data_IF_474250310064
#
_entry.id   IF_474250310064
#
_cell.length_a   1.000
_cell.length_b   1.000
_cell.length_c   1.000
_cell.angle_alpha   90.00
_cell.angle_beta   90.00
_cell.angle_gamma   90.00
#
_symmetry.space_group_name_H-M   'P 1'
#
loop_
_entity.id
_entity.type
_entity.pdbx_description
1 polymer ?
#
# COMPACT_ATOMS: atom_id res chain seq x y z
N UNK A 1 -26.31 -6.45 -16.82
CA UNK A 1 -26.33 -8.01 -16.24
C UNK A 1 -25.31 -7.70 -15.05
N UNK A 2 -25.83 -8.25 -14.03
CA UNK A 2 -25.40 -8.49 -13.02
C UNK A 2 -23.92 -8.58 -12.88
N UNK A 3 -23.13 -7.23 -12.30
CA UNK A 3 -21.66 -7.06 -11.67
C UNK A 3 -21.74 -7.85 -10.18
N UNK A 4 -20.24 -9.01 -10.89
CA UNK A 4 -19.88 -9.93 -10.06
C UNK A 4 -18.38 -9.74 -9.95
N UNK A 5 -17.99 -9.68 -8.66
CA UNK A 5 -17.06 -9.24 -7.99
C UNK A 5 -16.45 -10.97 -7.21
N UNK A 6 -15.70 -11.43 -7.72
CA UNK A 6 -14.99 -12.72 -7.28
C UNK A 6 -13.89 -12.55 -6.39
N UNK A 7 -14.22 -12.23 -4.94
CA UNK A 7 -12.77 -12.11 -3.80
C UNK A 7 -12.28 -13.40 -3.64
N UNK A 8 -11.09 -13.42 -4.20
CA UNK A 8 -10.43 -14.79 -3.49
C UNK A 8 -9.49 -14.08 -2.60
N UNK A 9 -9.36 -15.79 -1.83
CA UNK A 9 -8.65 -15.29 -0.72
C UNK A 9 -7.66 -16.64 -0.40
N UNK A 10 -6.67 -16.52 -0.05
CA UNK A 10 -5.67 -17.86 0.63
C UNK A 10 -6.23 -18.17 1.84
N UNK A 11 -7.00 -16.97 2.69
CA UNK A 11 -7.53 -17.37 4.21
C UNK A 11 -8.35 -18.21 4.16
N UNK A 12 -8.88 -18.85 5.31
CA UNK A 12 -10.06 -19.50 5.75
C UNK A 12 -11.18 -18.98 6.07
N UNK A 13 -11.30 -17.60 5.79
CA UNK A 13 -12.22 -16.93 5.95
C UNK A 13 -12.10 -15.54 4.76
N UNK A 14 -13.09 -15.41 4.10
CA UNK A 14 -13.23 -14.45 3.20
C UNK A 14 -13.50 -12.80 3.99
N UNK A 15 -12.28 -12.20 4.34
CA UNK A 15 -12.23 -10.24 4.83
C UNK A 15 -13.64 -10.11 4.87
N UNK A 16 -14.17 -9.62 5.83
CA UNK A 16 -15.64 -9.16 6.28
C UNK A 16 -15.49 -7.67 5.74
N UNK A 17 -13.76 -6.65 5.97
CA UNK A 17 -13.98 -5.53 5.41
C UNK A 17 -13.60 -5.55 4.37
N UNK A 18 -13.49 -6.53 3.00
CA UNK A 18 -13.14 -6.24 1.51
C UNK A 18 -14.37 -6.17 0.98
N UNK A 19 -15.44 -7.75 1.96
CA UNK A 19 -16.79 -7.12 1.33
C UNK A 19 -17.61 -6.39 1.19
N UNK A 20 -17.59 -5.60 2.31
CA UNK A 20 -18.02 -4.38 3.05
C UNK A 20 -17.94 -3.07 1.69
N UNK A 21 -16.65 -3.02 1.80
CA UNK A 21 -15.80 -2.41 0.73
C UNK A 21 -16.25 -1.88 -0.96
N UNK A 22 -16.39 -3.59 -1.02
CA UNK A 22 -16.85 -3.94 -2.68
C UNK A 22 -18.44 -3.39 -2.38
N UNK A 23 -19.23 -3.87 -1.50
CA UNK A 23 -20.80 -3.79 -1.96
C UNK A 23 -20.74 -1.87 -1.75
N UNK A 24 -19.92 -1.32 -0.45
CA UNK A 24 -20.30 0.09 -0.73
C UNK A 24 -19.67 0.84 -2.22
N UNK A 25 -18.84 0.15 -2.80
CA UNK A 25 -18.19 0.85 -3.59
C UNK A 25 -19.24 1.09 -5.17
N UNK A 26 -19.64 -0.11 -5.69
CA UNK A 26 -20.35 -0.58 -6.46
C UNK A 26 -21.59 -0.73 -6.34
N UNK A 27 -22.64 -0.29 -6.36
CA UNK A 27 -24.17 -0.66 -6.33
C UNK A 27 -24.47 -1.56 -7.90
N UNK A 28 -25.09 -2.92 -6.54
CA UNK A 28 -25.34 -4.49 -7.34
C UNK A 28 -24.64 -5.16 -7.70
N UNK A 29 -23.35 -4.88 -7.49
CA UNK A 29 -22.84 -6.04 -7.64
C UNK A 29 -23.14 -7.45 -6.27
N UNK A 30 -22.85 -8.28 -7.20
CA UNK A 30 -22.62 -9.59 -6.12
C UNK A 30 -21.23 -10.06 -5.89
N UNK A 31 -20.44 -10.29 -4.19
CA UNK A 31 -19.67 -10.21 -3.95
C UNK A 31 -19.69 -12.07 -4.00
N UNK A 32 -19.01 -12.93 -4.41
CA UNK A 32 -18.84 -14.08 -4.60
C UNK A 32 -17.31 -14.39 -3.63
N UNK A 33 -17.44 -14.96 -2.23
CA UNK A 33 -16.17 -15.50 -1.66
C UNK A 33 -15.30 -16.09 -2.02
N UNK A 34 -14.51 -16.54 -2.73
CA UNK A 34 -13.97 -17.91 -1.94
C UNK A 34 -12.52 -17.96 -1.15
N UNK A 35 -12.88 -18.82 -0.38
CA UNK A 35 -11.51 -18.62 0.85
C UNK A 35 -10.70 -20.21 0.59
N UNK A 36 -9.56 -20.52 1.08
CA UNK A 36 -8.80 -21.26 1.26
C UNK A 36 -8.38 -21.58 0.07
N UNK A 37 -8.27 -20.49 -1.10
CA UNK A 37 -7.81 -20.87 -2.47
C UNK A 37 -6.05 -21.05 -2.44
N UNK A 38 -5.51 -21.85 -2.84
CA UNK A 38 -4.56 -22.29 -3.13
C UNK A 38 -3.49 -21.49 -4.31
N UNK A 39 -2.55 -21.37 -3.96
CA UNK A 39 -1.97 -20.75 -5.79
C UNK A 39 -2.16 -21.37 -6.90
N UNK A 40 -2.02 -23.08 -6.69
CA UNK A 40 -1.70 -24.12 -7.49
C UNK A 40 -3.67 -24.39 -8.21
N UNK A 41 -4.40 -23.20 -7.30
CA UNK A 41 -6.14 -23.39 -7.86
C UNK A 41 -6.40 -22.60 -8.81
N UNK A 42 -5.75 -21.42 -9.03
CA UNK A 42 -5.68 -20.02 -9.54
C UNK A 42 -6.00 -20.44 -10.82
N UNK A 43 -5.33 -20.95 -11.88
CA UNK A 43 -5.36 -21.15 -13.38
C UNK A 43 -6.92 -22.02 -13.42
N UNK A 44 -7.29 -23.17 -12.69
CA UNK A 44 -8.82 -23.76 -12.64
C UNK A 44 -9.95 -22.66 -12.63
N UNK A 45 -9.45 -21.78 -11.35
CA UNK A 45 -10.93 -21.04 -10.85
C UNK A 45 -11.42 -20.12 -11.42
N UNK A 46 -10.06 -19.51 -12.65
CA UNK A 46 -10.02 -18.12 -13.28
C UNK A 46 -10.79 -18.73 -14.57
N UNK A 47 -10.45 -19.66 -15.12
CA UNK A 47 -11.28 -20.38 -16.57
C UNK A 47 -12.73 -20.48 -15.96
N UNK A 48 -12.93 -20.81 -14.77
CA UNK A 48 -14.46 -21.34 -14.54
C UNK A 48 -15.34 -19.51 -14.16
N UNK A 49 -14.00 -18.82 -13.97
CA UNK A 49 -15.08 -17.09 -14.17
C UNK A 49 -15.05 -16.79 -15.44
N UNK A 50 -14.06 -16.64 -15.70
CA UNK A 50 -13.90 -15.78 -17.78
C UNK A 50 -14.58 -17.15 -18.95
N UNK A 51 -15.56 -18.25 -18.95
CA UNK A 51 -15.64 -19.09 -19.64
C UNK A 51 -17.48 -18.80 -19.54
N UNK A 52 -18.32 -18.21 -18.70
CA UNK A 52 -19.42 -18.74 -18.61
C UNK A 52 -20.36 -17.42 -18.69
N UNK A 53 -19.16 -16.67 -19.46
CA UNK A 53 -20.16 -15.15 -20.28
C UNK A 53 -19.35 -15.28 -21.85
N UNK A 54 -20.32 -14.82 -22.15
CA UNK A 54 -19.88 -13.94 -23.59
C UNK A 54 -18.75 -12.82 -23.27
N UNK A 55 -17.26 -12.69 -24.56
CA UNK A 55 -16.28 -12.24 -24.26
C UNK A 55 -16.89 -10.52 -24.26
N UNK A 56 -17.79 -9.94 -24.78
CA UNK A 56 -18.26 -8.43 -24.53
C UNK A 56 -18.96 -8.03 -23.11
N UNK A 57 -19.79 -9.67 -22.69
CA UNK A 57 -20.18 -9.48 -20.95
C UNK A 57 -19.27 -9.85 -20.16
N UNK A 58 -18.10 -9.62 -20.40
CA UNK A 58 -17.07 -9.92 -19.18
C UNK A 58 -16.50 -8.70 -18.63
N UNK A 59 -16.86 -7.15 -19.28
CA UNK A 59 -17.02 -6.07 -18.33
C UNK A 59 -17.75 -6.01 -17.27
N UNK A 60 -18.54 -6.95 -16.73
CA UNK A 60 -19.55 -7.19 -15.66
C UNK A 60 -18.79 -8.22 -14.52
N UNK A 61 -17.87 -8.93 -15.27
CA UNK A 61 -16.62 -9.73 -14.06
C UNK A 61 -15.65 -9.20 -13.38
N UNK A 62 -14.89 -9.00 -12.25
CA UNK A 62 -14.24 -9.27 -11.62
C UNK A 62 -13.14 -10.20 -10.53
N UNK A 63 -12.58 -9.83 -10.37
CA UNK A 63 -11.35 -10.45 -9.48
C UNK A 63 -10.71 -9.65 -8.56
N UNK A 64 -10.99 -10.00 -7.47
CA UNK A 64 -10.30 -9.35 -5.99
C UNK A 64 -9.27 -10.14 -5.36
N UNK A 65 -7.89 -10.07 -5.71
CA UNK A 65 -7.19 -11.02 -4.32
C UNK A 65 -7.09 -9.96 -3.19
N UNK A 66 -7.28 -10.98 -2.06
CA UNK A 66 -7.13 -10.25 -0.76
C UNK A 66 -6.44 -11.11 -0.25
N UNK A 67 -6.62 -11.15 1.33
CA UNK A 67 -6.00 -11.87 2.66
C UNK A 67 -4.95 -10.79 3.85
N UNK A 68 -3.97 -11.74 3.88
CA UNK A 68 -3.11 -11.25 4.94
C UNK A 68 -1.42 -11.78 4.14
N UNK A 69 -1.58 -12.60 3.56
CA UNK A 69 -0.11 -12.98 2.85
C UNK A 69 0.12 -12.32 1.60
N UNK A 70 0.76 -11.11 1.55
CA UNK A 70 1.40 -10.03 0.43
C UNK A 70 1.31 -11.15 -0.66
N UNK A 71 3.01 -11.58 -0.32
CA UNK A 71 3.95 -12.36 -1.20
C UNK A 71 3.16 -13.37 -2.12
N UNK A 72 2.12 -14.40 -1.14
CA UNK A 72 1.28 -14.98 -1.43
C UNK A 72 0.34 -14.52 -2.87
N UNK A 73 -0.09 -13.48 -2.44
CA UNK A 73 -1.63 -12.58 -3.04
C UNK A 73 -0.72 -12.43 -4.12
N UNK A 74 0.61 -11.62 -4.58
CA UNK A 74 0.94 -11.34 -5.82
C UNK A 74 1.48 -12.59 -6.65
N UNK A 75 2.18 -13.34 -6.23
CA UNK A 75 1.87 -14.70 -6.68
C UNK A 75 0.76 -15.13 -7.47
N UNK A 76 -0.87 -15.34 -6.53
CA UNK A 76 -1.87 -15.66 -7.49
C UNK A 76 -2.48 -14.89 -8.12
N UNK A 77 -2.27 -13.33 -8.03
CA UNK A 77 -2.12 -12.31 -9.13
C UNK A 77 -1.76 -12.53 -10.61
N UNK A 78 -0.37 -12.64 -10.41
CA UNK A 78 0.76 -13.16 -11.38
C UNK A 78 0.15 -14.29 -12.27
N UNK A 79 -0.59 -15.39 -11.97
CA UNK A 79 -0.89 -16.68 -11.82
C UNK A 79 -2.16 -16.54 -12.47
N UNK A 80 -3.07 -15.72 -12.18
CA UNK A 80 -4.36 -15.70 -12.49
C UNK A 80 -4.24 -14.48 -13.93
N UNK A 81 -3.59 -13.51 -14.03
CA UNK A 81 -3.09 -12.99 -15.32
C UNK A 81 -2.31 -13.63 -16.53
N UNK A 82 -1.71 -14.81 -15.85
CA UNK A 82 -1.16 -15.58 -17.04
C UNK A 82 -2.44 -16.21 -17.50
N UNK A 83 -3.09 -16.61 -16.97
CA UNK A 83 -4.26 -17.89 -16.97
C UNK A 83 -5.36 -16.99 -18.15
N UNK A 84 -5.41 -15.51 -17.80
CA UNK A 84 -6.70 -15.11 -18.91
C UNK A 84 -5.73 -14.49 -20.53
N UNK A 85 -6.57 -14.90 -21.33
CA UNK A 85 -6.33 -14.69 -22.62
C UNK A 85 -7.40 -13.81 -23.97
N UNK A 86 -6.81 -13.90 -24.70
CA UNK A 86 -7.84 -12.77 -26.02
C UNK A 86 -8.73 -13.47 -26.64
N UNK A 87 -10.14 -13.81 -26.61
CA UNK A 87 -10.60 -12.24 -25.90
C UNK A 87 -11.66 -12.65 -24.44
N UNK A 88 -11.04 -13.97 -23.66
CA UNK A 88 -11.43 -13.97 -22.21
C UNK A 88 -10.21 -13.42 -21.13
N UNK A 89 -11.14 -12.44 -20.83
CA UNK A 89 -10.11 -11.92 -19.46
C UNK A 89 -11.36 -10.83 -18.99
N UNK A 90 -10.89 -10.82 -17.65
CA UNK A 90 -11.37 -10.35 -16.79
C UNK A 90 -10.77 -9.11 -16.37
N UNK A 91 -11.61 -7.83 -15.52
CA UNK A 91 -10.25 -7.02 -15.01
C UNK A 91 -9.96 -7.91 -13.41
N UNK A 92 -8.77 -7.21 -12.76
CA UNK A 92 -8.42 -8.14 -12.03
C UNK A 92 -7.20 -6.87 -10.76
N UNK A 93 -7.52 -7.21 -9.73
CA UNK A 93 -6.66 -6.58 -8.46
C UNK A 93 -6.17 -7.13 -7.54
N UNK A 94 -5.15 -7.30 -7.13
CA UNK A 94 -4.81 -7.98 -5.81
C UNK A 94 -4.47 -6.74 -4.59
N UNK A 95 -5.08 -6.56 -3.12
CA UNK A 95 -4.48 -5.63 -2.32
C UNK A 95 -4.58 -6.44 -1.16
N UNK A 96 -4.13 -7.43 -0.85
CA UNK A 96 -3.69 -8.06 0.23
C UNK A 96 -2.80 -7.26 1.68
N UNK A 97 -3.74 -7.43 2.31
CA UNK A 97 -3.61 -6.56 3.68
C UNK A 97 -3.96 -5.16 3.86
N UNK A 98 -4.59 -4.88 2.81
CA UNK A 98 -4.45 -3.22 2.32
C UNK A 98 -3.09 -2.87 2.33
N UNK A 99 -2.00 -3.86 1.71
CA UNK A 99 -0.65 -3.08 1.46
C UNK A 99 -0.24 -2.11 0.43
N UNK A 100 -1.44 -2.09 -0.49
CA UNK A 100 -1.35 -1.07 -1.74
C UNK A 100 -2.32 0.07 -1.80
N UNK A 101 -3.18 -0.45 -0.87
CA UNK A 101 -3.83 0.75 -0.71
C UNK A 101 -3.74 1.63 0.40
N UNK A 102 -2.98 1.05 1.83
CA UNK A 102 -2.43 1.82 2.54
C UNK A 102 -1.04 2.93 2.23
N UNK A 103 -0.07 1.81 1.69
CA UNK A 103 1.09 2.72 1.07
C UNK A 103 0.29 3.76 -0.24
N UNK A 104 -0.81 3.94 -0.86
CA UNK A 104 -1.09 5.23 -1.42
C UNK A 104 -1.97 5.63 -0.74
N UNK A 105 -2.20 5.41 0.26
CA UNK A 105 -2.84 6.59 1.13
C UNK A 105 -1.62 7.17 2.09
N UNK A 106 -0.94 6.62 2.49
CA UNK A 106 0.32 7.60 3.01
C UNK A 106 1.05 8.48 2.53
N UNK A 107 1.55 7.92 0.88
CA UNK A 107 2.17 8.77 -0.01
C UNK A 107 0.99 10.02 -0.65
N UNK A 108 -0.05 9.68 -0.59
CA UNK A 108 -0.83 10.77 -0.65
C UNK A 108 -1.27 12.01 0.46
N UNK A 109 -1.18 11.81 1.68
CA UNK A 109 -0.98 12.85 2.99
C UNK A 109 0.06 13.33 3.07
N UNK A 110 0.99 12.51 2.39
CA UNK A 110 2.72 13.04 2.51
C UNK A 110 2.30 14.06 1.63
N UNK A 111 2.15 14.04 0.36
CA UNK A 111 2.35 14.48 -1.12
C UNK A 111 1.36 15.75 -0.86
N UNK A 112 0.30 15.69 -0.32
CA UNK A 112 -0.64 16.60 0.09
C UNK A 112 -0.38 17.85 0.83
N UNK A 113 0.96 17.11 1.81
CA UNK A 113 1.41 18.17 3.15
C UNK A 113 2.32 19.11 1.81
N UNK A 114 2.60 18.84 1.01
CA UNK A 114 3.60 19.58 0.22
C UNK A 114 2.93 20.29 -0.58
N UNK A 115 1.94 19.46 -1.22
CA UNK A 115 1.64 20.19 -2.89
C UNK A 115 0.35 21.62 -2.32
N UNK A 116 -0.45 21.25 -0.69
CA UNK A 116 -0.95 22.68 -0.42
C UNK A 116 0.25 23.93 -0.08
N UNK A 117 1.43 23.98 -0.22
CA UNK A 117 2.88 25.07 0.52
C UNK A 117 3.13 25.20 -1.21
N UNK A 118 2.69 24.73 -2.39
CA UNK A 118 3.15 25.11 -3.74
C UNK A 118 4.28 24.07 -4.34
N UNK A 119 5.13 23.14 -3.33
CA UNK A 119 5.82 21.96 -3.37
C UNK A 119 5.83 21.22 -3.80
N UNK A 120 6.95 20.37 -4.19
CA UNK A 120 5.98 18.64 -4.28
C UNK A 120 7.70 18.07 -4.02
N UNK A 121 7.26 16.09 -4.44
CA UNK A 121 8.32 15.79 -3.35
C UNK A 121 9.60 15.01 -4.68
N UNK A 122 10.07 16.20 -5.36
CA UNK A 122 11.07 16.03 -6.10
C UNK A 122 12.02 16.04 -5.52
N UNK A 123 13.31 15.33 -5.36
CA UNK A 123 14.28 15.55 -4.51
C UNK A 123 14.36 16.00 -2.95
N UNK A 124 12.99 15.55 -2.60
CA UNK A 124 12.80 15.40 -0.84
C UNK A 124 13.33 13.84 -0.39
N UNK A 125 13.45 13.90 0.73
CA UNK A 125 14.51 12.47 1.38
C UNK A 125 13.56 12.43 2.26
N UNK A 126 12.85 10.66 2.10
CA UNK A 126 11.83 10.38 2.81
C UNK A 126 12.73 8.71 3.57
N UNK A 127 12.84 8.58 4.90
CA UNK A 127 13.35 7.53 5.53
C UNK A 127 11.80 6.77 5.90
N UNK A 128 12.35 5.23 5.84
CA UNK A 128 10.94 4.75 6.03
C UNK A 128 11.16 3.10 7.04
N UNK A 129 10.88 3.78 8.82
CA UNK A 129 11.11 3.00 9.70
C UNK A 129 10.42 1.36 9.74
N UNK A 130 11.25 0.31 10.20
CA UNK A 130 10.77 -1.00 9.95
C UNK A 130 10.22 -1.11 8.22
N UNK A 131 10.55 -0.37 7.22
CA UNK A 131 10.35 -0.83 6.15
C UNK A 131 10.13 -2.04 4.85
N UNK A 132 10.66 -2.51 5.50
CA UNK A 132 10.89 -4.07 4.77
C UNK A 132 9.48 -4.53 4.70
N UNK A 133 8.63 -4.64 5.52
CA UNK A 133 7.18 -4.43 5.34
C UNK A 133 6.39 -4.61 3.84
N UNK A 134 5.53 -5.15 3.13
CA UNK A 134 4.49 -4.91 2.20
C UNK A 134 4.27 -3.71 2.05
N UNK A 135 3.64 -2.88 3.44
CA UNK A 135 3.38 -1.35 3.05
C UNK A 135 4.82 -0.69 3.00
N UNK A 136 5.61 -0.68 4.01
CA UNK A 136 7.06 -0.43 3.96
C UNK A 136 7.62 -0.05 2.28
N UNK A 137 7.60 -1.21 1.83
CA UNK A 137 8.09 -0.91 0.11
C UNK A 137 7.17 -0.58 -0.75
N UNK A 138 6.07 -0.08 -0.36
CA UNK A 138 4.98 0.11 -1.34
C UNK A 138 4.95 1.58 -1.18
N UNK A 139 5.22 2.28 -0.31
CA UNK A 139 5.89 3.37 0.17
C UNK A 139 7.04 3.84 -0.47
N UNK A 140 8.11 3.24 -0.71
CA UNK A 140 9.31 3.56 -1.03
C UNK A 140 8.84 3.85 -2.33
N UNK A 141 8.40 2.32 -3.56
CA UNK A 141 8.29 2.36 -4.56
C UNK A 141 7.47 3.94 -4.85
N UNK A 142 6.37 4.02 -4.29
CA UNK A 142 5.47 5.50 -4.95
C UNK A 142 5.92 6.58 -4.31
N UNK A 143 6.98 6.88 -3.17
CA UNK A 143 7.72 7.83 -3.05
C UNK A 143 8.90 8.23 -4.71
N UNK A 144 9.41 7.07 -4.70
CA UNK A 144 10.29 7.01 -5.42
C UNK A 144 9.74 7.41 -6.82
N UNK A 145 8.60 7.34 -7.46
CA UNK A 145 7.91 7.82 -8.40
C UNK A 145 7.34 9.25 -8.63
N UNK A 146 7.56 9.62 -7.51
CA UNK A 146 7.27 11.08 -6.94
C UNK A 146 8.45 11.79 -7.08
N UNK A 147 9.57 11.38 -7.23
CA UNK A 147 10.77 12.03 -7.36
C UNK A 147 11.92 11.90 -6.38
N UNK A 148 11.15 11.29 -5.10
CA UNK A 148 11.80 11.48 -3.85
C UNK A 148 12.98 10.26 -3.69
N UNK A 149 14.37 10.87 -3.28
CA UNK A 149 15.20 9.95 -2.61
C UNK A 149 14.57 9.38 -1.26
N UNK A 150 14.83 7.87 -1.11
CA UNK A 150 14.46 6.88 -0.16
C UNK A 150 15.41 6.36 0.20
N UNK A 151 15.48 5.91 1.90
CA UNK A 151 15.85 4.98 2.70
C UNK A 151 14.74 3.73 3.28
N UNK A 152 15.67 3.01 3.92
CA UNK A 152 14.64 1.79 4.25
C UNK A 152 15.66 0.92 5.37
N UNK A 153 14.79 1.40 6.85
CA UNK A 153 15.34 0.61 8.34
C UNK A 153 14.89 -0.42 8.15
N UNK A 154 15.86 -1.75 8.73
CA UNK A 154 15.38 -2.51 9.17
C UNK A 154 16.31 -3.31 10.19
N UNK A 155 15.74 -4.13 11.17
CA UNK A 155 16.56 -4.89 12.20
C UNK A 155 17.82 -5.71 12.14
N UNK A 156 17.51 -5.56 10.65
CA UNK A 156 19.11 -6.22 9.89
C UNK A 156 19.14 -5.66 8.57
N UNK A 157 20.28 -5.70 8.43
CA UNK A 157 21.25 -4.91 7.06
C UNK A 157 20.90 -5.63 5.87
N UNK A 158 21.23 -7.22 6.39
CA UNK A 158 21.01 -7.80 4.72
C UNK A 158 19.29 -8.23 4.44
N UNK A 159 18.18 -8.22 5.48
CA UNK A 159 17.10 -8.12 5.25
C UNK A 159 16.77 -6.68 4.84
N UNK A 160 17.37 -5.94 5.20
CA UNK A 160 16.48 -4.62 4.24
C UNK A 160 17.21 -4.37 2.84
N UNK A 161 18.54 -4.61 2.54
CA UNK A 161 19.35 -4.94 1.46
C UNK A 161 18.13 -5.72 0.27
N UNK A 162 17.80 -6.98 0.86
CA UNK A 162 17.13 -8.00 0.22
C UNK A 162 16.27 -7.84 -0.17
N UNK A 163 15.54 -6.85 0.28
CA UNK A 163 14.28 -6.12 0.42
C UNK A 163 13.64 -5.40 -0.52
N UNK A 164 14.46 -4.06 -0.55
CA UNK A 164 14.79 -3.07 -1.47
C UNK A 164 15.59 -3.42 -3.06
N UNK A 165 16.13 -4.76 -2.63
CA UNK A 165 16.44 -4.88 -4.36
C UNK A 165 15.47 -5.16 -5.04
N UNK A 166 14.57 -5.55 -5.11
CA UNK A 166 12.71 -6.32 -5.52
C UNK A 166 12.68 -4.32 -6.30
N UNK A 167 12.40 -3.24 -5.10
CA UNK A 167 11.95 -1.96 -5.56
C UNK A 167 13.09 -1.54 -6.24
N UNK A 168 14.30 -1.85 -6.19
CA UNK A 168 15.47 -0.86 -6.98
C UNK A 168 15.33 -1.51 -8.57
N UNK A 169 15.15 -2.76 -8.67
CA UNK A 169 15.06 -3.97 -9.91
C UNK A 169 14.28 -3.02 -10.87
N UNK A 170 12.89 -2.47 -9.83
CA UNK A 170 11.53 -1.73 -10.92
C UNK A 170 11.46 -0.99 -11.12
N UNK A 171 11.57 -0.18 -10.04
CA UNK A 171 12.18 1.48 -10.13
C UNK A 171 13.11 2.07 -11.12
N UNK A 172 14.35 1.23 -10.70
CA UNK A 172 15.72 2.07 -11.48
C UNK A 172 16.20 3.23 -10.84
N UNK A 173 15.66 2.71 -8.91
CA UNK A 173 16.05 3.72 -8.27
C UNK A 173 17.29 3.52 -7.08
N UNK A 174 18.43 4.06 -6.76
CA UNK A 174 18.82 4.14 -5.54
C UNK A 174 18.01 4.17 -4.33
N UNK A 175 18.38 3.18 -3.28
CA UNK A 175 17.10 3.32 -2.29
C UNK A 175 18.21 2.70 -0.90
N UNK A 176 18.57 3.96 -0.17
CA UNK A 176 19.53 3.38 1.16
C UNK A 176 18.60 2.39 2.34
N UNK A 177 19.81 1.27 2.50
CA UNK A 177 19.73 0.61 3.85
C UNK A 177 19.88 0.97 4.87
N UNK A 178 19.34 0.77 6.35
CA UNK A 178 20.20 1.20 7.25
C UNK A 178 19.46 0.15 8.51
N UNK A 179 20.48 -0.97 8.70
CA UNK A 179 19.94 -1.10 10.19
C UNK A 179 19.68 -0.05 11.71
N UNK A 180 18.84 -0.98 12.04
CA UNK A 180 18.47 0.04 13.31
C UNK A 180 17.62 -1.15 14.37
N UNK A 181 18.15 -1.07 15.41
CA UNK A 181 18.11 -1.58 16.46
C UNK A 181 17.51 -0.87 17.95
N UNK A 182 18.41 -0.08 18.18
CA UNK A 182 18.20 1.13 19.27
C UNK A 182 17.90 2.96 18.55
N UNK A 183 17.66 3.15 19.54
CA UNK A 183 17.64 5.65 19.32
C UNK A 183 18.74 5.42 18.72
N UNK A 184 20.22 4.88 19.13
CA UNK A 184 21.74 5.58 18.70
C UNK A 184 21.19 4.87 17.67
N UNK A 185 20.92 3.79 16.39
CA UNK A 185 21.15 3.85 15.63
C UNK A 185 19.97 4.36 14.69
N UNK A 186 19.04 4.93 15.30
CA UNK A 186 17.42 5.63 14.63
C UNK A 186 18.12 7.29 14.47
N UNK A 187 19.12 7.22 15.29
CA UNK A 187 19.99 8.82 15.21
C UNK A 187 20.84 8.91 13.84
N UNK A 188 21.61 7.54 14.26
CA UNK A 188 22.82 7.49 13.09
C UNK A 188 22.20 7.79 11.40
N UNK A 189 20.90 6.85 11.32
CA UNK A 189 20.26 6.55 9.98
C UNK A 189 19.94 8.13 9.83
N UNK A 190 19.32 9.10 10.49
CA UNK A 190 18.72 9.94 10.44
C UNK A 190 19.59 11.20 10.22
N UNK A 191 20.99 11.13 10.44
CA UNK A 191 21.86 12.15 10.46
C UNK A 191 22.99 12.04 9.28
N UNK A 192 22.85 10.55 9.10
CA UNK A 192 23.53 10.10 7.43
C UNK A 192 22.32 10.17 6.48
N UNK A 193 21.51 10.13 6.36
CA UNK A 193 20.46 10.44 5.47
C UNK A 193 20.17 11.43 5.04
N UNK A 194 19.57 12.80 6.32
CA UNK A 194 18.90 13.67 6.54
C UNK A 194 18.11 13.93 5.87
N UNK A 195 16.87 12.64 6.10
CA UNK A 195 15.48 13.05 6.01
C UNK A 195 14.92 14.43 6.38
N UNK A 196 13.55 14.77 5.12
CA UNK A 196 12.86 15.51 5.51
C UNK A 196 11.41 15.19 5.86
N UNK A 197 11.04 13.71 5.46
CA UNK A 197 10.29 12.89 5.61
C UNK A 197 10.91 11.70 6.60
N UNK A 198 9.68 11.54 7.35
CA UNK A 198 9.45 10.44 8.45
C UNK A 198 9.21 9.74 8.45
N UNK A 199 8.72 8.14 7.60
CA UNK A 199 7.47 7.62 7.75
C UNK A 199 7.79 5.99 8.84
N UNK A 200 6.77 5.63 9.86
CA UNK A 200 6.79 4.67 10.56
C UNK A 200 5.86 3.73 10.31
N UNK A 201 6.46 2.26 9.36
CA UNK A 201 5.53 0.72 9.11
C UNK A 201 5.58 -0.14 9.93
N UNK A 202 5.85 0.14 11.08
CA UNK A 202 6.72 -0.83 11.92
C UNK A 202 5.01 -1.68 12.87
N UNK A 203 5.32 -3.22 13.34
CA UNK A 203 4.33 -3.66 13.91
C UNK A 203 3.35 -2.37 14.92
N UNK A 204 1.96 -3.28 15.09
CA UNK A 204 1.13 -2.59 16.59
C UNK A 204 1.81 -2.46 18.08
N UNK A 205 1.79 -1.24 18.67
CA UNK A 205 2.14 -1.47 19.72
C UNK A 205 3.86 -0.53 19.97
N UNK A 206 4.41 -0.11 19.33
CA UNK A 206 5.50 -0.02 19.04
C UNK A 206 6.02 0.87 18.81
N UNK A 207 6.57 1.47 19.63
CA UNK A 207 7.59 3.24 19.09
C UNK A 207 8.79 3.07 18.27
N UNK A 208 9.03 3.49 17.01
CA UNK A 208 10.11 3.12 16.73
C UNK A 208 11.19 4.67 16.43
N UNK A 209 10.33 5.75 16.31
CA UNK A 209 10.76 7.39 16.38
C UNK A 209 9.99 7.95 18.00
N UNK A 210 11.19 7.76 18.64
CA UNK A 210 10.74 8.87 19.74
C UNK A 210 10.68 10.22 19.73
N UNK A 211 10.10 11.33 20.38
CA UNK A 211 9.85 12.66 20.15
C UNK A 211 11.30 13.28 20.36
N UNK A 212 11.73 12.65 21.86
CA UNK A 212 13.14 13.26 21.90
C UNK A 212 14.07 13.22 20.69
N UNK A 213 13.67 12.53 20.03
CA UNK A 213 14.49 11.98 18.66
C UNK A 213 14.61 12.72 17.79
N UNK A 214 13.02 12.61 17.07
CA UNK A 214 12.62 13.57 15.78
C UNK A 214 12.79 15.39 16.19
N UNK A 215 12.84 15.43 17.55
CA UNK A 215 12.32 16.97 17.79
C UNK A 215 13.64 17.50 17.36
N UNK A 216 14.77 16.75 17.71
CA UNK A 216 15.90 17.72 17.59
C UNK A 216 16.48 18.19 16.16
N UNK A 217 15.79 17.56 15.50
CA UNK A 217 16.48 17.74 13.70
C UNK A 217 15.56 18.82 13.11
N UNK A 218 15.71 19.88 12.91
CA UNK A 218 14.92 20.81 12.06
C UNK A 218 14.65 20.47 10.74
N UNK A 219 15.61 19.87 9.85
CA UNK A 219 15.48 19.57 8.41
C UNK A 219 14.36 18.15 8.70
N UNK A 220 14.03 17.47 9.55
CA UNK A 220 12.41 16.76 9.47
C UNK A 220 11.38 17.40 9.11
N UNK A 221 10.34 17.83 8.52
CA UNK A 221 9.30 18.53 8.16
C UNK A 221 7.96 17.82 8.17
N UNK A 222 7.67 16.56 7.78
CA UNK A 222 6.85 15.51 7.40
C UNK A 222 6.81 14.51 8.94
N UNK A 223 5.88 13.60 9.66
CA UNK A 223 5.88 12.34 10.55
C UNK A 223 4.64 11.92 9.80
N UNK A 224 4.76 10.91 9.81
CA UNK A 224 3.67 9.94 8.50
C UNK A 224 3.44 8.12 9.98
N UNK A 225 2.65 8.09 9.90
CA UNK A 225 3.01 6.95 10.81
C UNK A 225 1.29 5.99 10.47
N UNK A 226 1.34 4.61 10.21
CA UNK A 226 0.66 3.62 9.44
C UNK A 226 -0.16 2.60 11.02
N UNK A 227 0.54 3.02 12.28
CA UNK A 227 0.27 1.93 13.06
C UNK A 227 -1.12 2.55 14.06
N UNK A 228 -2.50 2.42 14.00
CA UNK A 228 -3.63 2.69 14.43
C UNK A 228 -3.50 2.35 16.13
N UNK A 229 -2.12 1.86 16.31
CA UNK A 229 -2.89 1.17 18.27
C UNK A 229 -1.47 1.80 18.84
N UNK A 230 -2.18 2.58 20.12
CA UNK A 230 -0.85 2.83 20.72
C UNK A 230 0.01 2.01 21.45
N UNK A 231 1.09 2.01 21.84
CA UNK A 231 1.84 3.42 21.55
C UNK A 231 1.99 3.09 19.90
N UNK A 232 1.85 4.63 19.36
CA UNK A 232 2.46 4.98 18.54
C UNK A 232 3.87 4.87 17.48
N UNK A 233 4.02 4.43 16.12
CA UNK A 233 5.15 4.17 15.29
C UNK A 233 5.78 5.58 15.59
N UNK A 234 5.37 6.69 15.63
CA UNK A 234 6.22 7.98 15.57
C UNK A 234 5.83 8.75 17.11
N UNK A 235 6.23 8.90 18.22
CA UNK A 235 6.12 9.37 19.29
C UNK A 235 5.68 10.95 19.37
N UNK A 236 3.90 11.49 19.44
CA UNK A 236 3.77 12.63 19.53
C UNK A 236 3.00 13.25 18.32
N UNK A 237 2.51 11.50 17.58
CA UNK A 237 1.44 11.46 16.23
C UNK A 237 0.71 10.91 16.45
N UNK A 238 -0.65 11.59 16.75
CA UNK A 238 -1.67 10.84 16.90
C UNK A 238 -2.55 9.95 15.27
N UNK A 239 -2.76 8.73 15.85
CA UNK A 239 -3.84 8.19 14.74
C UNK A 239 -4.82 9.16 14.04
N UNK A 240 -5.12 10.22 14.76
CA UNK A 240 -6.26 10.87 14.38
C UNK A 240 -5.83 12.36 13.64
N UNK A 241 -4.48 12.61 13.76
CA UNK A 241 -3.84 13.54 12.93
C UNK A 241 -3.95 13.75 11.60
N UNK A 242 -4.51 14.68 11.17
CA UNK A 242 -4.70 15.29 9.63
C UNK A 242 -3.64 15.71 9.28
N UNK A 243 -2.73 15.85 8.33
CA UNK A 243 -1.83 16.89 8.22
C UNK A 243 -1.50 17.67 8.88
N UNK A 244 -1.13 17.42 10.99
CA UNK A 244 -1.69 18.91 11.44
C UNK A 244 -0.15 18.74 11.96
N UNK A 245 -0.60 20.25 12.33
CA UNK A 245 1.14 20.95 12.92
C UNK A 245 1.44 20.59 14.31
N UNK A 246 2.25 19.93 14.32
CA UNK A 246 3.06 19.53 15.56
C UNK A 246 4.57 19.85 15.43
N UNK A 247 4.82 20.84 16.57
CA UNK A 247 6.42 21.50 16.72
C UNK A 247 6.63 22.33 15.68
N UNK A 248 6.41 22.69 14.62
CA UNK A 248 6.85 22.95 13.24
C UNK A 248 7.05 22.12 12.49
N UNK A 249 6.67 20.88 12.52
CA UNK A 249 6.03 19.86 11.39
C UNK A 249 5.14 19.29 11.15
N UNK A 250 4.99 18.75 10.25
CA UNK A 250 3.12 18.03 9.76
C UNK A 250 2.84 16.64 10.14
N UNK A 251 2.38 16.41 11.40
CA UNK A 251 1.90 14.77 11.47
C UNK A 251 0.52 14.27 10.88
N UNK A 252 0.77 13.06 10.43
CA UNK A 252 -0.30 12.36 9.81
C UNK A 252 -0.09 11.12 10.46
N UNK A 253 -1.74 10.28 11.16
CA UNK A 253 -1.62 9.27 11.45
C UNK A 253 -2.29 8.18 10.90
N UNK A 254 -2.77 7.18 11.46
CA UNK A 254 -2.68 6.06 10.29
C UNK A 254 -4.13 5.77 10.20
N UNK A 255 -4.81 6.71 11.13
CA UNK A 255 -6.61 6.77 10.81
C UNK A 255 -6.51 7.61 9.40
N UNK A 256 -6.02 8.50 9.17
CA UNK A 256 -6.32 9.82 8.22
C UNK A 256 -5.59 9.06 7.10
N UNK A 257 -4.89 8.54 7.13
CA UNK A 257 -3.71 7.56 6.27
C UNK A 257 -5.02 6.41 5.42
N UNK A 258 -5.77 5.80 6.43
CA UNK A 258 -6.73 4.92 6.24
C UNK A 258 -7.99 5.44 5.76
N UNK A 259 -8.31 6.95 5.67
CA UNK A 259 -9.39 7.16 4.99
C UNK A 259 -9.47 7.43 3.81
N UNK A 260 -8.34 7.46 3.79
CA UNK A 260 -7.83 7.60 1.96
C UNK A 260 -7.41 6.07 1.36
N UNK A 261 -6.95 4.99 1.90
CA UNK A 261 -6.62 3.81 1.86
C UNK A 261 -8.47 3.76 1.49
N UNK A 262 -9.41 3.66 2.06
CA UNK A 262 -10.79 2.73 2.23
C UNK A 262 -11.15 3.80 0.61
N UNK A 263 -10.74 5.12 0.64
CA UNK A 263 -11.43 6.09 -0.49
C UNK A 263 -10.48 5.12 -2.10
N UNK A 264 -9.59 5.11 -1.95
CA UNK A 264 -9.08 3.76 -3.15
C UNK A 264 -9.41 2.34 -3.27
N UNK A 265 -9.28 2.05 -2.48
CA UNK A 265 -10.03 0.69 -2.28
C UNK A 265 -11.62 0.45 -3.44
N UNK A 266 -12.55 1.74 -2.46
CA UNK A 266 -13.78 1.93 -3.16
C UNK A 266 -13.09 2.06 -4.90
N UNK A 267 -12.38 3.29 -5.03
CA UNK A 267 -12.32 3.16 -6.53
C UNK A 267 -11.88 2.40 -7.29
N UNK A 268 -10.91 1.91 -7.15
CA UNK A 268 -10.34 0.58 -7.62
C UNK A 268 -11.03 -0.55 -7.86
N UNK A 269 -12.65 -0.68 -6.96
CA UNK A 269 -13.61 -2.08 -7.06
C UNK A 269 -13.91 -1.46 -8.10
N UNK A 270 -14.81 -0.06 -8.24
CA UNK A 270 -15.45 0.38 -9.60
C UNK A 270 -14.91 0.52 -11.13
N UNK A 271 -13.45 0.68 -11.22
CA UNK A 271 -12.64 0.77 -11.92
C UNK A 271 -12.43 -0.78 -12.59
N UNK A 272 -12.44 -1.85 -11.76
CA UNK A 272 -12.94 -3.04 -12.39
C UNK A 272 -13.71 -3.48 -13.72
N UNK A 273 -15.31 -2.97 -12.91
CA UNK A 273 -16.29 -2.61 -13.90
C UNK A 273 -16.26 -1.78 -15.02
N UNK A 274 -15.19 -0.83 -15.25
CA UNK A 274 -15.37 -0.17 -16.47
C UNK A 274 -15.11 -0.43 -17.74
N UNK A 275 -13.73 -1.36 -17.66
CA UNK A 275 -13.18 -1.59 -18.49
C UNK A 275 -12.85 -3.10 -18.55
N UNK A 276 -12.96 -4.02 -19.39
CA UNK A 276 -13.03 -5.55 -19.31
C UNK A 276 -11.08 -5.61 -19.62
N UNK A 277 -10.99 -6.29 -19.04
CA UNK A 277 -9.44 -6.84 -18.61
C UNK A 277 -8.26 -5.64 -18.33
N UNK A 278 -9.23 -5.10 -17.21
CA UNK A 278 -8.09 -4.22 -16.55
C UNK A 278 -7.35 -4.93 -15.20
N UNK A 279 -5.59 -4.77 -15.63
CA UNK A 279 -4.91 -5.02 -14.81
C UNK A 279 -4.43 -3.91 -13.59
N UNK A 280 -5.25 -3.83 -12.34
CA UNK A 280 -4.80 -2.40 -11.40
C UNK A 280 -3.09 -3.34 -10.67
N UNK A 281 -2.64 -2.60 -11.03
CA UNK A 281 -0.89 -2.41 -10.00
C UNK A 281 -1.28 -1.35 -9.07
N UNK A 282 -0.03 -1.26 -8.38
CA UNK A 282 0.19 -0.38 -7.47
C UNK A 282 -0.13 1.63 -7.80
N UNK A 283 0.28 1.57 -9.11
CA UNK A 283 0.23 2.96 -9.89
C UNK A 283 -1.15 3.16 -10.05
N UNK A 284 -1.97 2.43 -10.21
CA UNK A 284 -3.27 2.38 -10.85
C UNK A 284 -4.43 2.79 -9.39
N UNK A 285 -3.61 2.00 -8.22
CA UNK A 285 -4.13 2.25 -7.21
C UNK A 285 -4.00 3.03 -6.37
N UNK A 286 -2.53 3.46 -6.67
CA UNK A 286 -2.09 5.64 -6.41
C UNK A 286 -3.15 6.70 -6.64
N UNK A 287 -3.04 6.21 -7.99
CA UNK A 287 -4.01 7.22 -8.93
C UNK A 287 -5.40 7.31 -8.28
N UNK A 288 -6.19 6.13 -8.28
CA UNK A 288 -6.90 6.34 -7.77
C UNK A 288 -7.15 7.00 -5.79
N UNK A 289 -6.50 6.78 -5.31
CA UNK A 289 -6.41 7.64 -4.22
C UNK A 289 -6.79 9.32 -4.64
N UNK A 290 -6.23 9.72 -5.41
CA UNK A 290 -6.74 11.10 -6.01
C UNK A 290 -8.04 11.19 -6.39
N UNK A 291 -9.14 10.61 -6.44
CA UNK A 291 -10.42 10.35 -7.17
C UNK A 291 -11.28 10.50 -5.70
#
# INVERSE_FOLDING_TARGET
MKKMLFYVSMEKHASPFDIIEAYDAVEDVAVVPYANVSAEEIPALVNDIIFPRSPKDLINTAIFIGGHDVVKGDEMMEIAVRQMFNPFKVSIVADTDGSNTTAAGCVYKIKESYTKKGENLKGQKAIIFAGTGPVGLRIAALLIKEGADVAVTSRKLDRAMEAIDKVRKVYNADIKAYEVRSDEDTIKAIEDFKPNIVVTTGPPKITLVSKAIWSEYKFIKILADVNAYPPYGVEGVDANDDCKEIEGRIGTGALRIGTIKNKAQKAIIRKLFEKKGNILKLEDIYAAAFE
#
